data_IF_367866759944
#
_entry.id   IF_367866759944
#
_cell.length_a   1.000
_cell.length_b   1.000
_cell.length_c   1.000
_cell.angle_alpha   90.00
_cell.angle_beta   90.00
_cell.angle_gamma   90.00
#
_symmetry.space_group_name_H-M   'P 1'
#
loop_
_entity.id
_entity.type
_entity.pdbx_description
1 polymer ?
#
# COMPACT_ATOMS: atom_id res chain seq x y z
N UNK A 1 -21.49 -7.74 2.64
CA UNK A 1 -19.82 -7.66 2.88
C UNK A 1 -18.95 -8.26 3.68
N UNK A 2 -18.32 -8.74 3.42
CA UNK A 2 -17.02 -10.08 3.63
C UNK A 2 -16.86 -9.56 4.94
N UNK A 3 -16.38 -10.63 6.01
CA UNK A 3 -15.89 -10.30 7.32
C UNK A 3 -14.72 -10.15 7.32
N UNK A 4 -13.84 -9.01 7.79
CA UNK A 4 -12.23 -9.16 8.34
C UNK A 4 -11.73 -9.96 8.82
N UNK A 5 -10.60 -10.65 7.56
CA UNK A 5 -9.85 -11.63 7.94
C UNK A 5 -8.95 -11.37 8.81
N UNK A 6 -8.84 -12.34 9.60
CA UNK A 6 -7.33 -11.57 10.51
C UNK A 6 -6.05 -12.61 9.69
N UNK A 7 -5.16 -11.86 10.10
CA UNK A 7 -3.73 -12.41 9.93
C UNK A 7 -3.39 -13.29 10.42
N UNK A 8 -2.47 -14.17 10.19
CA UNK A 8 -1.87 -15.02 11.12
C UNK A 8 -0.48 -14.01 12.36
N UNK A 9 -0.88 -15.00 13.22
CA UNK A 9 0.32 -14.26 14.22
C UNK A 9 1.64 -14.08 13.56
N UNK A 10 2.37 -15.28 13.02
CA UNK A 10 3.53 -15.18 12.55
C UNK A 10 2.83 -15.31 11.01
N UNK A 11 4.13 -14.57 10.12
CA UNK A 11 3.51 -13.87 8.88
C UNK A 11 4.68 -13.54 8.24
N UNK A 12 4.90 -13.76 6.49
CA UNK A 12 5.78 -13.53 5.91
C UNK A 12 5.65 -11.77 5.72
N UNK A 13 6.46 -11.52 5.98
CA UNK A 13 6.52 -9.77 5.46
C UNK A 13 7.90 -9.61 4.66
N UNK A 14 7.73 -8.51 3.79
CA UNK A 14 8.83 -7.51 2.90
C UNK A 14 8.63 -6.30 2.87
N UNK A 15 9.75 -5.41 3.17
CA UNK A 15 10.10 -4.15 3.46
C UNK A 15 11.10 -3.91 1.57
N UNK A 16 10.36 -2.81 1.69
CA UNK A 16 11.24 -2.30 0.46
C UNK A 16 10.84 -1.08 0.41
N UNK A 17 11.80 0.41 -0.74
CA UNK A 17 11.37 1.63 -0.49
C UNK A 17 11.02 1.69 -1.99
N UNK A 18 10.33 2.90 -2.03
CA UNK A 18 10.14 3.56 -2.98
C UNK A 18 10.21 5.07 -3.05
N UNK A 19 10.31 4.82 -4.06
CA UNK A 19 10.76 6.65 -4.35
C UNK A 19 9.81 7.45 -4.93
N UNK A 20 8.82 8.52 -4.54
CA UNK A 20 7.56 8.97 -4.84
C UNK A 20 8.03 10.47 -4.70
N UNK A 21 7.45 11.36 -5.41
CA UNK A 21 6.99 12.75 -5.16
C UNK A 21 8.65 13.77 -5.33
N UNK A 22 9.39 13.34 -6.14
CA UNK A 22 10.75 13.73 -6.65
C UNK A 22 11.73 13.66 -5.74
N UNK A 23 13.43 14.14 -5.93
CA UNK A 23 14.29 13.88 -5.60
C UNK A 23 14.16 13.74 -3.63
N UNK A 24 15.13 12.89 -3.22
CA UNK A 24 14.97 12.73 -1.89
C UNK A 24 13.53 12.16 -1.11
N UNK A 25 12.54 11.65 -2.34
CA UNK A 25 11.23 11.67 -1.58
C UNK A 25 11.25 9.80 -1.41
N UNK A 26 11.93 9.39 -0.35
CA UNK A 26 11.66 7.45 -0.37
C UNK A 26 11.08 7.19 0.98
N UNK A 27 10.12 6.47 0.48
CA UNK A 27 9.38 5.66 1.62
C UNK A 27 9.64 4.06 1.71
N UNK A 28 9.34 3.96 2.88
CA UNK A 28 9.66 2.34 3.52
C UNK A 28 8.20 1.74 3.46
N UNK A 29 8.26 0.87 2.87
CA UNK A 29 7.05 -0.05 2.62
C UNK A 29 6.75 -1.29 3.52
N UNK A 30 6.77 -1.97 4.39
CA UNK A 30 6.63 -2.96 4.59
C UNK A 30 5.12 -3.97 4.64
N UNK A 31 5.10 -4.85 3.70
CA UNK A 31 3.75 -5.33 3.10
C UNK A 31 3.90 -7.00 4.20
N UNK A 32 2.78 -7.51 4.84
CA UNK A 32 2.28 -8.79 5.61
C UNK A 32 1.38 -9.18 5.03
N UNK A 33 1.83 -10.55 4.80
CA UNK A 33 1.24 -11.37 3.46
C UNK A 33 0.15 -12.73 4.74
N UNK A 34 -0.69 -13.17 3.69
CA UNK A 34 -1.45 -14.42 4.22
C UNK A 34 -0.79 -15.90 3.62
N UNK A 35 -1.03 -16.37 4.18
CA UNK A 35 -0.35 -17.79 4.19
C UNK A 35 -0.34 -18.32 2.51
N UNK A 36 -1.73 -17.99 1.81
CA UNK A 36 -1.71 -18.19 0.54
C UNK A 36 -0.80 -17.13 -0.18
N UNK A 37 -0.33 -16.22 0.44
CA UNK A 37 0.71 -15.24 -0.32
C UNK A 37 0.25 -14.04 -0.62
N UNK A 38 -0.87 -13.86 -0.45
CA UNK A 38 -1.75 -12.37 -0.79
C UNK A 38 -1.27 -11.76 0.25
N UNK A 39 -1.31 -10.08 -0.33
CA UNK A 39 -1.12 -9.33 1.03
C UNK A 39 -2.10 -9.06 1.57
N UNK A 40 -1.96 -8.70 3.25
CA UNK A 40 -3.07 -8.38 3.87
C UNK A 40 -3.05 -7.09 4.89
N UNK A 41 -1.98 -6.16 4.86
CA UNK A 41 -1.76 -5.45 5.70
C UNK A 41 -0.44 -4.75 4.81
N UNK A 42 -0.23 -3.05 4.76
CA UNK A 42 0.54 -2.62 4.53
C UNK A 42 0.86 -1.21 5.48
N UNK A 43 2.04 -1.16 5.52
CA UNK A 43 2.86 0.07 6.14
C UNK A 43 3.29 1.09 5.14
N UNK A 44 2.91 1.98 5.43
CA UNK A 44 4.35 3.31 4.81
C UNK A 44 4.65 4.15 5.65
N UNK A 45 6.10 4.45 5.58
CA UNK A 45 6.63 5.11 6.52
C UNK A 45 7.55 5.93 5.90
N UNK A 46 7.77 7.58 5.75
CA UNK A 46 9.01 8.04 5.15
C UNK A 46 8.15 8.56 4.75
N UNK A 47 9.17 10.46 4.19
CA UNK A 47 8.83 11.60 3.95
C UNK A 47 8.93 12.23 5.11
N UNK A 48 8.96 13.52 5.16
CA UNK A 48 9.36 14.31 6.56
C UNK A 48 8.34 14.33 7.47
N UNK A 49 8.77 13.90 8.84
CA UNK A 49 7.70 14.02 10.21
C UNK A 49 7.05 14.97 10.01
N UNK A 50 6.01 14.49 10.50
CA UNK A 50 4.69 15.42 10.76
C UNK A 50 4.16 16.29 9.81
N UNK A 51 4.78 16.01 8.53
CA UNK A 51 3.82 16.93 7.59
C UNK A 51 2.52 16.23 7.02
N UNK A 52 1.45 17.00 6.04
CA UNK A 52 0.45 16.53 5.68
C UNK A 52 0.48 15.27 4.90
N UNK A 53 1.43 15.47 3.98
CA UNK A 53 1.69 13.77 2.71
C UNK A 53 2.13 12.64 3.68
N UNK A 54 3.23 12.61 4.80
CA UNK A 54 3.32 11.68 5.81
C UNK A 54 2.03 11.00 6.23
N UNK A 55 1.09 11.86 6.47
CA UNK A 55 -0.32 11.37 7.73
C UNK A 55 -0.83 10.89 6.53
N UNK A 56 -1.41 11.22 5.15
CA UNK A 56 -1.79 11.25 4.29
C UNK A 56 -1.74 9.69 3.67
N UNK A 57 -0.17 9.43 3.51
CA UNK A 57 0.46 8.36 3.51
C UNK A 57 0.28 7.07 4.17
N UNK A 58 0.43 7.54 5.21
CA UNK A 58 0.06 6.72 6.96
C UNK A 58 -1.38 5.92 6.72
N UNK A 59 -2.39 6.82 6.43
CA UNK A 59 -4.09 6.68 6.67
C UNK A 59 -4.44 6.00 5.29
N UNK A 60 -4.18 6.59 3.84
CA UNK A 60 -4.08 5.29 2.89
C UNK A 60 -3.32 4.21 2.88
N UNK A 61 -2.35 3.97 3.93
CA UNK A 61 -1.92 2.74 3.98
C UNK A 61 -2.99 1.60 5.20
N UNK A 62 -3.19 2.22 6.30
CA UNK A 62 -4.30 1.54 6.73
C UNK A 62 -5.68 1.53 6.25
N UNK A 63 -6.04 1.96 5.59
CA UNK A 63 -7.89 1.96 4.57
C UNK A 63 -7.11 0.74 3.59
N UNK A 64 -5.93 1.22 3.36
CA UNK A 64 -5.48 -0.21 2.27
C UNK A 64 -5.36 -1.81 2.67
N UNK A 65 -4.90 -1.43 3.96
CA UNK A 65 -4.84 -2.95 4.89
C UNK A 65 -6.40 -3.46 5.01
N UNK A 66 -7.41 -2.24 5.30
CA UNK A 66 -8.93 -2.52 5.64
C UNK A 66 -9.54 -3.23 4.63
N UNK A 67 -8.92 -2.66 3.54
CA UNK A 67 -9.85 -3.15 2.03
C UNK A 67 -9.63 -4.29 1.95
N UNK A 68 -8.24 -5.00 2.20
CA UNK A 68 -7.17 -6.19 1.89
C UNK A 68 -8.11 -6.95 2.61
N UNK A 69 -7.89 -6.89 3.88
CA UNK A 69 -8.88 -7.92 4.90
C UNK A 69 -9.87 -8.26 4.54
N UNK A 70 -10.77 -7.27 4.37
CA UNK A 70 -12.13 -7.58 3.99
C UNK A 70 -12.16 -7.99 2.21
N UNK A 71 -11.07 -8.37 2.07
CA UNK A 71 -11.31 -9.38 0.57
C UNK A 71 -11.46 -8.80 -0.85
N UNK A 72 -10.98 -7.12 -0.71
CA UNK A 72 -11.09 -6.19 -2.06
C UNK A 72 -9.78 -6.71 -2.54
N UNK A 73 -9.75 -7.10 -4.30
CA UNK A 73 -8.28 -6.80 -4.93
C UNK A 73 -7.76 -5.97 -4.90
N UNK A 74 -6.44 -6.34 -5.26
CA UNK A 74 -5.16 -5.11 -5.73
C UNK A 74 -5.81 -4.67 -6.94
N UNK A 75 -5.92 -5.02 -8.15
CA UNK A 75 -6.40 -4.91 -8.94
C UNK A 75 -7.42 -4.39 -9.30
N UNK A 76 -8.74 -4.31 -8.51
CA UNK A 76 -9.95 -3.34 -7.96
C UNK A 76 -9.87 -2.32 -7.65
N UNK A 77 -8.95 -2.52 -6.84
CA UNK A 77 -8.00 -0.71 -5.74
C UNK A 77 -7.11 0.09 -6.84
N UNK A 78 -6.05 -0.67 -7.92
CA UNK A 78 -5.48 -0.35 -8.75
C UNK A 78 -6.32 0.49 -9.33
N UNK A 79 -7.43 -0.33 -9.97
CA UNK A 79 -7.99 0.76 -10.91
C UNK A 79 -8.89 1.97 -10.65
N UNK A 80 -9.17 1.80 -9.12
CA UNK A 80 -9.79 2.91 -8.75
C UNK A 80 -9.40 4.56 -8.49
N UNK A 81 -7.50 4.01 -8.24
CA UNK A 81 -7.12 4.85 -7.05
C UNK A 81 -6.70 5.73 -8.79
N UNK A 82 -6.43 7.30 -7.94
CA UNK A 82 -5.70 8.45 -8.68
C UNK A 82 -5.02 8.04 -9.56
N UNK A 83 -4.63 8.38 -11.44
CA UNK A 83 -3.84 8.12 -12.35
C UNK A 83 -3.67 9.64 -12.96
N UNK A 84 -2.79 9.54 -13.17
CA UNK A 84 -2.28 10.70 -14.41
C UNK A 84 -2.55 10.66 -16.02
N UNK A 85 -2.51 11.30 -17.29
CA UNK A 85 -2.75 11.51 -18.19
C UNK A 85 -1.86 10.34 -18.50
N UNK A 86 -0.72 9.65 -18.34
CA UNK A 86 0.13 8.61 -19.04
C UNK A 86 -0.21 7.23 -18.05
N UNK A 87 -0.93 7.22 -17.11
CA UNK A 87 -1.68 6.24 -16.65
C UNK A 87 -0.47 5.57 -15.74
N UNK A 88 0.14 6.98 -14.81
CA UNK A 88 0.59 6.42 -13.85
C UNK A 88 0.45 7.26 -12.43
N UNK A 89 0.78 6.47 -11.31
CA UNK A 89 -0.36 6.98 -10.52
C UNK A 89 0.21 7.81 -9.66
N UNK A 90 -1.35 8.29 -9.10
CA UNK A 90 -0.67 9.74 -8.37
C UNK A 90 -0.23 10.26 -7.14
N UNK A 91 -0.50 8.96 -6.14
CA UNK A 91 -0.10 8.67 -5.01
C UNK A 91 0.61 7.92 -4.17
N UNK A 92 1.55 7.97 -3.77
CA UNK A 92 2.44 6.95 -3.02
C UNK A 92 1.48 5.79 -2.54
N UNK A 93 0.36 5.69 -2.58
CA UNK A 93 -0.88 4.48 -2.16
C UNK A 93 -0.56 3.76 -3.24
N UNK A 94 -1.17 4.81 -3.95
CA UNK A 94 -1.32 3.97 -6.00
C UNK A 94 0.07 3.75 -6.40
N UNK A 95 1.29 3.91 -5.68
CA UNK A 95 2.66 3.46 -6.52
C UNK A 95 2.77 2.55 -5.63
N UNK A 96 2.02 2.15 -4.37
CA UNK A 96 2.38 1.19 -3.72
C UNK A 96 1.74 -0.34 -4.16
N UNK A 97 0.27 0.26 -4.68
CA UNK A 97 -0.62 -1.06 -5.00
C UNK A 97 0.16 -1.04 -6.72
N UNK A 98 0.40 -0.50 -7.34
CA UNK A 98 0.99 -1.13 -8.70
C UNK A 98 2.00 -1.77 -8.31
N UNK A 99 3.18 -1.84 -7.50
CA UNK A 99 4.31 -2.37 -6.89
C UNK A 99 3.54 -3.68 -6.35
N UNK A 100 2.80 -3.83 -5.92
CA UNK A 100 2.50 -5.35 -5.35
C UNK A 100 1.32 -6.03 -6.43
N UNK A 101 1.26 -5.17 -7.36
CA UNK A 101 0.30 -6.15 -8.52
C UNK A 101 1.31 -6.18 -10.23
N UNK A 102 2.72 -6.02 -9.48
CA UNK A 102 3.88 -6.41 -10.34
C UNK A 102 4.01 -7.81 -10.19
N UNK A 103 5.02 -8.62 -11.10
CA UNK A 103 5.31 -10.15 -10.85
C UNK A 103 6.43 -10.07 -10.93
#
# INVERSE_FOLDING_TARGET
MTERRALPMRRHAETFEIDFGGLNKSHTVTVGYYDDGSPGEVFINGGKSGEQVEAIARDGAVLLSIALQHGASLDTIKRALTRDGQDAPQSIVGAVVDRLTEN
#
